data_IF_862206751980
#
_entry.id   IF_862206751980
#
_cell.length_a   1.000
_cell.length_b   1.000
_cell.length_c   1.000
_cell.angle_alpha   90.00
_cell.angle_beta   90.00
_cell.angle_gamma   90.00
#
_symmetry.space_group_name_H-M   'P 1'
#
loop_
_entity.id
_entity.type
_entity.pdbx_description
1 polymer ?
#
# COMPACT_ATOMS: atom_id res chain seq x y z
N UNK A 1 -0.23 -17.23 3.35
CA UNK A 1 0.75 -16.63 2.26
C UNK A 1 0.06 -15.63 1.76
N UNK A 2 -1.55 -15.68 1.68
CA UNK A 2 -2.63 -14.16 1.53
C UNK A 2 -1.69 -12.95 1.91
N UNK A 3 -1.42 -12.97 3.51
CA UNK A 3 -1.11 -11.68 4.00
C UNK A 3 -0.02 -10.72 3.57
N UNK A 4 1.00 -12.07 2.28
CA UNK A 4 2.59 -11.37 1.80
C UNK A 4 1.74 -10.78 0.69
N UNK A 5 0.27 -10.86 -0.10
CA UNK A 5 -0.39 -10.39 -1.25
C UNK A 5 -1.06 -9.03 -0.72
N UNK A 6 -1.87 -9.24 0.48
CA UNK A 6 -2.11 -8.28 1.22
C UNK A 6 -1.57 -6.86 1.29
N UNK A 7 -0.06 -7.56 2.30
CA UNK A 7 0.72 -6.24 2.46
C UNK A 7 1.50 -5.71 0.84
N UNK A 8 1.46 -6.15 -0.08
CA UNK A 8 2.00 -5.29 -1.05
C UNK A 8 0.90 -4.42 -1.90
N UNK A 9 -0.42 -5.13 -1.58
CA UNK A 9 -1.82 -4.51 -1.83
C UNK A 9 -2.31 -2.83 -1.05
N UNK A 10 -1.55 -3.62 0.09
CA UNK A 10 -1.94 -1.88 1.03
C UNK A 10 -1.28 -1.01 0.67
N UNK A 11 -0.25 -1.22 0.76
CA UNK A 11 0.99 0.09 0.21
C UNK A 11 0.70 -0.07 -1.46
N UNK A 12 0.63 -0.33 -2.06
CA UNK A 12 -0.23 0.54 -3.21
C UNK A 12 -1.05 1.11 -3.04
N UNK A 13 -2.06 0.56 -2.92
CA UNK A 13 -3.26 1.56 -2.18
C UNK A 13 -2.96 3.03 -1.28
N UNK A 14 -1.84 2.70 -0.19
CA UNK A 14 -1.49 3.94 0.53
C UNK A 14 -0.72 4.74 -0.31
N UNK A 15 -0.16 4.50 -0.93
CA UNK A 15 0.67 5.25 -2.44
C UNK A 15 -0.27 5.88 -3.52
N UNK A 16 -1.02 5.58 -3.50
CA UNK A 16 -2.33 5.91 -4.48
C UNK A 16 -3.50 6.89 -4.04
N UNK A 17 -3.08 6.86 -2.12
CA UNK A 17 -3.86 7.88 -1.67
C UNK A 17 -2.92 8.64 -1.26
N UNK A 18 -1.57 8.93 -1.11
CA UNK A 18 -1.16 10.32 -0.88
C UNK A 18 -1.02 10.89 -2.17
N UNK A 19 -1.21 10.56 -3.21
CA UNK A 19 -1.39 11.29 -4.72
C UNK A 19 -2.93 11.86 -4.60
N UNK A 20 -3.79 11.29 -4.09
CA UNK A 20 -5.18 11.63 -4.15
C UNK A 20 -5.35 12.50 -2.97
N UNK A 21 -4.48 12.77 -1.80
CA UNK A 21 -4.39 13.96 -0.95
C UNK A 21 -3.97 15.02 -1.23
N UNK A 22 -2.95 14.66 -1.67
CA UNK A 22 -1.83 15.42 -2.26
C UNK A 22 -2.56 16.51 -3.69
N UNK A 23 -3.78 16.17 -4.36
CA UNK A 23 -4.75 16.91 -5.31
C UNK A 23 -5.37 17.11 -4.68
N UNK A 24 -5.70 17.79 -3.07
CA UNK A 24 -6.98 17.84 -2.57
C UNK A 24 -8.09 17.44 -3.10
N UNK A 25 -8.48 16.17 -3.28
CA UNK A 25 -9.76 15.80 -3.27
C UNK A 25 -10.38 14.83 -1.91
N UNK A 26 -10.96 16.08 -1.12
CA UNK A 26 -11.73 15.60 -0.05
C UNK A 26 -12.35 14.11 -0.03
N UNK A 27 -13.36 14.30 -0.79
CA UNK A 27 -14.35 13.02 -0.61
C UNK A 27 -13.42 11.70 -1.13
N UNK A 28 -12.72 11.97 -2.30
CA UNK A 28 -11.90 10.58 -2.42
C UNK A 28 -10.83 10.02 -1.63
N UNK A 29 -10.42 10.85 -0.56
CA UNK A 29 -9.04 10.81 0.48
C UNK A 29 -10.05 10.19 1.32
N UNK A 30 -11.01 10.75 1.73
CA UNK A 30 -12.18 9.95 2.98
C UNK A 30 -12.31 8.51 2.57
N UNK A 31 -12.76 8.38 1.05
CA UNK A 31 -12.98 6.96 1.08
C UNK A 31 -11.77 6.15 0.65
N UNK A 32 -10.80 6.53 0.45
CA UNK A 32 -9.62 5.68 0.60
C UNK A 32 -9.04 5.30 2.28
N UNK A 33 -9.13 6.27 2.71
CA UNK A 33 -8.95 6.19 4.02
C UNK A 33 -9.68 5.00 4.91
N UNK A 34 -11.56 5.28 4.42
CA UNK A 34 -12.29 3.96 4.78
C UNK A 34 -11.92 2.57 4.67
N UNK A 35 -11.22 2.70 3.45
CA UNK A 35 -11.15 1.34 2.61
C UNK A 35 -9.36 1.00 3.52
N UNK A 36 -8.57 1.80 3.74
CA UNK A 36 -7.08 1.83 4.02
C UNK A 36 -7.33 0.94 5.83
N UNK A 37 -8.90 1.64 6.52
CA UNK A 37 -8.93 0.93 7.88
C UNK A 37 -9.58 -0.37 7.72
N UNK A 38 -10.31 -0.62 6.85
CA UNK A 38 -11.25 -2.26 6.73
C UNK A 38 -9.72 -2.99 6.63
N UNK A 39 -8.75 -2.71 5.75
CA UNK A 39 -7.61 -4.08 5.42
C UNK A 39 -6.82 -4.10 6.34
N UNK A 40 -6.27 -2.85 6.99
CA UNK A 40 -5.93 -3.10 8.57
C UNK A 40 -6.23 -4.08 9.51
N UNK A 41 -8.09 -3.53 9.41
CA UNK A 41 -8.64 -4.30 10.54
C UNK A 41 -8.45 -6.12 10.11
N UNK A 42 -8.77 -6.44 8.72
CA UNK A 42 -8.53 -7.64 8.49
C UNK A 42 -7.26 -8.45 9.10
N UNK A 43 -6.46 -7.97 8.64
CA UNK A 43 -4.60 -8.28 8.66
C UNK A 43 -4.07 -8.30 10.37
N UNK A 44 -5.04 -7.09 11.31
CA UNK A 44 -4.79 -7.58 12.25
C UNK A 44 -5.76 -8.32 12.97
N UNK A 45 -6.52 -8.56 13.06
CA UNK A 45 -7.65 -9.92 13.05
C UNK A 45 -6.95 -11.29 12.44
N UNK A 46 -6.63 -11.52 11.84
CA UNK A 46 -5.26 -12.55 10.89
C UNK A 46 -4.19 -12.68 11.72
N UNK A 47 -3.55 -11.44 12.34
CA UNK A 47 -2.06 -12.01 13.04
C UNK A 47 -2.57 -12.27 14.38
N UNK A 48 -3.81 -11.34 15.03
CA UNK A 48 -4.03 -11.59 16.47
C UNK A 48 -4.72 -13.27 16.55
N UNK A 49 -5.49 -13.60 15.56
CA UNK A 49 -5.62 -15.19 15.64
C UNK A 49 -4.57 -16.08 15.70
N UNK A 50 -4.00 -15.75 15.37
CA UNK A 50 -2.96 -16.61 15.09
C UNK A 50 -1.44 -15.96 15.35
N UNK A 51 -1.38 -15.57 16.67
CA UNK A 51 -0.13 -14.16 17.45
C UNK A 51 0.97 -15.51 17.70
N UNK A 52 0.76 -16.93 17.42
CA UNK A 52 1.81 -17.43 17.71
C UNK A 52 3.12 -18.04 16.57
N UNK A 53 2.63 -17.35 15.25
CA UNK A 53 2.85 -17.99 14.22
C UNK A 53 3.66 -16.58 13.15
N UNK A 54 5.26 -16.12 13.84
CA UNK A 54 5.69 -15.12 13.49
C UNK A 54 6.10 -14.85 12.30
N UNK A 55 5.96 -15.78 11.81
CA UNK A 55 6.11 -15.98 10.27
C UNK A 55 4.93 -15.39 9.26
N UNK A 56 3.76 -15.03 9.87
CA UNK A 56 2.73 -14.84 9.16
C UNK A 56 3.03 -13.03 9.57
N UNK A 57 3.90 -12.31 10.25
CA UNK A 57 4.17 -11.30 10.65
C UNK A 57 5.15 -10.64 9.84
N UNK A 58 6.37 -11.66 9.62
CA UNK A 58 7.68 -11.41 8.48
C UNK A 58 7.39 -11.70 7.27
N UNK A 59 6.28 -12.70 6.75
CA UNK A 59 5.44 -12.49 5.28
C UNK A 59 4.74 -11.40 5.11
N UNK A 60 3.86 -10.85 5.88
CA UNK A 60 3.40 -9.21 5.63
C UNK A 60 4.19 -7.88 5.61
N UNK A 61 5.14 -8.03 6.25
CA UNK A 61 6.12 -6.76 6.90
C UNK A 61 7.37 -6.85 5.22
N UNK A 62 7.14 -8.14 4.60
CA UNK A 62 8.32 -8.39 3.72
C UNK A 62 7.26 -8.01 2.15
N UNK A 63 5.86 -8.55 2.37
CA UNK A 63 5.16 -8.03 1.73
C UNK A 63 4.84 -6.30 1.54
N UNK A 64 4.74 -5.96 2.42
CA UNK A 64 4.62 -4.49 2.55
C UNK A 64 6.25 -3.51 2.08
N UNK A 65 7.74 -4.31 2.22
CA UNK A 65 8.33 -4.01 2.05
C UNK A 65 8.73 -3.66 0.49
N UNK A 66 8.17 -5.26 -0.29
CA UNK A 66 8.10 -5.22 -1.75
C UNK A 66 7.38 -4.25 -2.43
N UNK A 67 5.78 -3.96 -2.03
CA UNK A 67 4.96 -3.46 -2.36
C UNK A 67 5.56 -1.63 -2.05
N UNK A 68 6.27 -1.27 -0.85
CA UNK A 68 6.56 0.07 -1.15
C UNK A 68 7.63 0.11 -2.23
N UNK A 69 8.94 -0.72 -2.12
CA UNK A 69 10.14 -0.81 -3.52
C UNK A 69 9.21 -0.75 -5.01
N UNK A 70 8.01 -1.71 -4.80
CA UNK A 70 7.58 -0.80 -6.48
C UNK A 70 6.85 -0.35 -6.81
N UNK A 71 6.17 0.41 -5.54
CA UNK A 71 5.43 1.85 -5.97
C UNK A 71 5.77 2.65 -6.55
N UNK A 72 7.00 2.70 -5.29
CA UNK A 72 8.16 4.06 -5.32
C UNK A 72 8.99 3.75 -6.64
N UNK A 73 9.31 2.81 -7.33
CA UNK A 73 10.04 2.51 -8.63
C UNK A 73 9.14 3.18 -9.33
N UNK A 74 8.06 2.71 -9.50
CA UNK A 74 7.05 2.75 -10.65
C UNK A 74 6.85 4.38 -10.65
N UNK A 75 6.65 5.22 -9.67
CA UNK A 75 6.28 6.70 -9.44
C UNK A 75 7.65 7.31 -10.10
N UNK A 76 8.88 6.82 -9.47
CA UNK A 76 10.07 7.32 -9.34
C UNK A 76 10.34 7.40 -11.41
N UNK A 77 9.50 6.14 -12.28
CA UNK A 77 9.66 5.90 -13.58
C UNK A 77 8.75 7.18 -14.03
N UNK A 78 7.37 6.83 -13.91
CA UNK A 78 6.60 7.79 -14.06
C UNK A 78 6.55 9.12 -14.45
N UNK A 79 7.24 9.66 -13.35
CA UNK A 79 7.20 10.96 -13.13
C UNK A 79 9.22 11.51 -14.23
N UNK A 80 9.98 10.47 -14.16
CA UNK A 80 11.17 10.74 -15.03
C UNK A 80 10.31 10.56 -16.68
N UNK A 81 9.50 9.78 -17.12
CA UNK A 81 8.91 9.54 -18.21
C UNK A 81 7.78 11.02 -18.67
N UNK A 82 7.70 11.83 -17.18
CA UNK A 82 6.92 12.75 -17.72
C UNK A 82 7.51 14.44 -17.59
N UNK A 83 8.98 14.04 -16.95
CA UNK A 83 9.75 14.98 -17.22
C UNK A 83 10.70 15.48 -18.38
N UNK A 84 10.50 13.82 -19.09
CA UNK A 84 11.45 14.17 -20.84
C UNK A 84 10.42 15.30 -21.93
N UNK A 85 11.22 15.96 -22.00
CA UNK A 85 10.56 17.02 -23.02
C UNK A 85 10.56 16.23 -24.27
N UNK A 86 9.36 16.50 -24.97
CA UNK A 86 8.96 16.14 -26.33
C UNK A 86 10.09 16.91 -27.12
N UNK A 87 10.96 16.30 -27.30
CA UNK A 87 11.64 17.07 -29.19
C UNK A 87 10.53 16.67 -30.03
#
# INVERSE_FOLDING_TARGET
MMLFFVGILEMLIVTAWTKVVTKNQIIASGVVTMINILIWYYVLETIVNDISNWLLILLYAFGCALGTVASTLYFKNKEAKEAQPRV
#
